data_IF_087389373124
#
_entry.id   IF_087389373124
#
_cell.length_a   1.000
_cell.length_b   1.000
_cell.length_c   1.000
_cell.angle_alpha   90.00
_cell.angle_beta   90.00
_cell.angle_gamma   90.00
#
_symmetry.space_group_name_H-M   'P 1'
#
loop_
_entity.id
_entity.type
_entity.pdbx_description
1 polymer ?
#
# COMPACT_ATOMS: atom_id res chain seq x y z
N UNK A 1 24.09 -0.02 67.56
CA UNK A 1 22.98 0.06 66.83
C UNK A 1 23.74 -0.10 65.27
N UNK A 2 25.37 -0.39 65.13
CA UNK A 2 26.07 -0.16 64.33
C UNK A 2 26.28 -1.38 63.12
N UNK A 3 26.09 -2.31 63.31
CA UNK A 3 26.59 -3.50 62.56
C UNK A 3 25.35 -3.98 61.45
N UNK A 4 23.79 -3.67 61.88
CA UNK A 4 22.84 -4.00 60.96
C UNK A 4 22.81 -2.99 59.80
N UNK A 5 23.58 -1.63 60.21
CA UNK A 5 23.87 -0.54 59.03
C UNK A 5 24.69 -1.13 58.17
N UNK A 6 25.77 -1.62 58.77
CA UNK A 6 26.84 -1.87 57.73
C UNK A 6 26.44 -2.98 56.88
N UNK A 7 25.80 -4.08 57.46
CA UNK A 7 25.15 -4.63 56.56
C UNK A 7 24.38 -4.32 55.16
N UNK A 8 23.59 -3.32 55.57
CA UNK A 8 22.57 -3.25 54.55
C UNK A 8 23.05 -2.09 53.62
N UNK A 9 24.43 -1.52 53.98
CA UNK A 9 24.95 -0.78 52.92
C UNK A 9 25.34 -1.55 51.53
N UNK A 10 26.49 -2.46 52.24
CA UNK A 10 27.01 -3.96 51.55
C UNK A 10 26.12 -4.40 50.63
N UNK A 11 24.49 -4.61 50.59
CA UNK A 11 24.14 -5.37 50.71
C UNK A 11 23.73 -4.09 49.08
N UNK A 12 23.04 -3.10 49.49
CA UNK A 12 23.37 -2.21 48.30
C UNK A 12 24.12 -1.83 47.10
N UNK A 13 25.56 -1.73 48.01
CA UNK A 13 26.47 -1.68 47.09
C UNK A 13 26.36 -2.83 45.47
N UNK A 14 26.12 -4.17 46.44
CA UNK A 14 26.28 -5.41 45.45
C UNK A 14 24.93 -5.49 44.07
N UNK A 15 23.62 -4.89 44.93
CA UNK A 15 22.75 -4.85 44.02
C UNK A 15 23.15 -3.85 43.24
N UNK A 16 23.38 -2.24 43.63
CA UNK A 16 23.72 -1.34 42.79
C UNK A 16 24.81 -1.71 41.60
N UNK A 17 25.78 -2.60 41.83
CA UNK A 17 26.88 -3.41 40.50
C UNK A 17 26.25 -4.61 40.04
N UNK A 18 25.81 -4.81 40.60
CA UNK A 18 24.79 -5.99 39.76
C UNK A 18 23.99 -5.33 38.59
N UNK A 19 23.09 -4.81 39.07
CA UNK A 19 22.49 -3.58 38.12
C UNK A 19 23.17 -2.89 37.23
N UNK A 20 24.41 -2.22 37.00
CA UNK A 20 25.27 -1.83 36.43
C UNK A 20 25.73 -2.80 35.39
N UNK A 21 26.12 -3.78 35.96
CA UNK A 21 26.82 -5.24 35.29
C UNK A 21 26.13 -5.56 34.16
N UNK A 22 25.01 -6.07 34.63
CA UNK A 22 23.71 -6.49 33.75
C UNK A 22 23.16 -5.77 32.85
N UNK A 23 22.97 -4.11 33.37
CA UNK A 23 22.79 -2.98 31.91
C UNK A 23 24.02 -3.24 30.97
N UNK A 24 25.13 -3.51 31.40
CA UNK A 24 26.12 -3.20 30.53
C UNK A 24 26.46 -3.98 29.73
N UNK A 25 26.06 -6.17 30.21
CA UNK A 25 25.77 -6.82 29.14
C UNK A 25 24.32 -7.03 28.76
N UNK A 26 23.26 -6.22 29.05
CA UNK A 26 21.85 -6.23 27.93
C UNK A 26 21.77 -4.48 28.32
N UNK A 27 22.19 -3.58 27.25
CA UNK A 27 21.88 -2.38 27.40
C UNK A 27 20.09 -2.74 26.95
N UNK A 28 18.94 -1.54 27.63
CA UNK A 28 17.83 -1.74 27.64
C UNK A 28 18.02 -1.00 26.08
N UNK A 29 16.85 -1.56 25.14
CA UNK A 29 16.53 -1.16 23.85
C UNK A 29 15.60 -0.23 23.59
N UNK A 30 16.55 1.01 23.93
CA UNK A 30 15.89 2.02 23.43
C UNK A 30 16.47 2.45 22.12
N UNK A 31 15.08 2.01 21.52
CA UNK A 31 15.73 1.91 19.54
C UNK A 31 16.49 3.35 19.11
N UNK A 32 17.61 2.65 18.64
CA UNK A 32 19.03 3.42 18.82
C UNK A 32 18.47 4.70 17.08
N UNK A 33 18.26 6.17 17.66
CA UNK A 33 17.76 6.69 16.77
C UNK A 33 18.37 6.95 15.27
N UNK A 34 19.18 6.70 15.65
CA UNK A 34 20.43 6.46 13.68
C UNK A 34 19.81 5.61 13.18
N UNK A 35 19.32 4.31 13.74
CA UNK A 35 18.24 3.40 12.48
C UNK A 35 17.28 3.97 12.23
N UNK A 36 16.35 4.62 12.92
CA UNK A 36 14.89 5.29 12.52
C UNK A 36 14.98 5.91 11.61
N UNK A 37 16.51 7.00 11.73
CA UNK A 37 16.71 8.21 10.80
C UNK A 37 17.08 7.37 9.65
N UNK A 38 18.42 6.15 9.90
CA UNK A 38 18.63 5.76 8.14
C UNK A 38 17.57 5.12 7.34
N UNK A 39 16.39 4.44 8.27
CA UNK A 39 15.26 3.89 7.95
C UNK A 39 14.52 4.82 6.80
N UNK A 40 14.26 6.41 7.41
CA UNK A 40 13.35 6.93 7.24
C UNK A 40 13.98 7.64 5.87
N UNK A 41 15.21 7.86 5.55
CA UNK A 41 16.23 8.44 4.34
C UNK A 41 16.07 7.31 2.85
N UNK A 42 16.57 5.57 3.53
CA UNK A 42 16.47 4.79 2.62
C UNK A 42 15.15 4.61 1.73
N UNK A 43 13.70 5.41 2.25
CA UNK A 43 12.31 5.22 2.04
C UNK A 43 12.20 6.42 1.36
N UNK A 44 12.88 7.51 1.86
CA UNK A 44 12.65 8.68 0.67
C UNK A 44 12.96 8.39 -0.47
N UNK A 45 14.44 8.07 -0.60
CA UNK A 45 15.03 7.71 -1.81
C UNK A 45 14.05 6.92 -2.11
N UNK A 46 13.88 5.82 -2.23
CA UNK A 46 12.98 4.27 -2.98
C UNK A 46 12.01 5.47 -3.65
N UNK A 47 11.29 6.34 -3.02
CA UNK A 47 9.77 7.06 -3.13
C UNK A 47 10.07 7.75 -4.76
N UNK A 48 11.80 8.52 -4.41
CA UNK A 48 12.03 9.40 -5.24
C UNK A 48 12.60 9.00 -6.61
N UNK A 49 12.93 7.68 -6.44
CA UNK A 49 13.51 7.22 -7.34
C UNK A 49 12.09 6.37 -8.09
N UNK A 50 11.69 7.11 -9.34
CA UNK A 50 10.70 6.90 -9.88
C UNK A 50 10.87 4.96 -10.67
N UNK A 51 12.07 4.76 -11.16
CA UNK A 51 12.43 3.59 -11.70
C UNK A 51 11.97 2.36 -10.87
N UNK A 52 12.94 2.49 -9.45
CA UNK A 52 13.26 1.53 -8.52
C UNK A 52 11.73 1.24 -8.17
N UNK A 53 10.76 2.50 -7.92
CA UNK A 53 9.67 2.51 -7.21
C UNK A 53 8.70 1.52 -8.74
N UNK A 54 8.42 2.29 -9.83
CA UNK A 54 7.34 1.33 -10.64
C UNK A 54 8.14 0.00 -10.85
N UNK A 55 9.63 -0.73 -10.74
CA UNK A 55 9.63 -1.47 -10.47
C UNK A 55 8.99 -2.82 -9.54
N UNK A 56 9.21 -1.83 -8.84
CA UNK A 56 8.68 -2.53 -7.29
C UNK A 56 7.20 -2.92 -6.79
N UNK A 57 6.38 -2.25 -7.84
CA UNK A 57 4.95 -2.05 -7.59
C UNK A 57 4.77 -2.94 -8.87
N UNK A 58 5.43 -3.34 -10.01
CA UNK A 58 5.46 -4.21 -11.14
C UNK A 58 5.57 -5.59 -10.59
N UNK A 59 6.05 -5.63 -9.64
CA UNK A 59 6.17 -7.21 -9.30
C UNK A 59 5.97 -7.82 -7.51
N UNK A 60 4.53 -6.50 -7.10
CA UNK A 60 4.08 -6.76 -5.89
C UNK A 60 2.84 -7.60 -6.50
N UNK A 61 2.28 -7.94 -5.26
CA UNK A 61 0.94 -8.87 -5.21
C UNK A 61 -0.09 -7.95 -5.58
N UNK A 62 -1.44 -7.94 -5.67
CA UNK A 62 -2.62 -7.24 -5.88
C UNK A 62 -3.58 -8.16 -5.30
N UNK A 63 -5.12 -8.28 -4.57
CA UNK A 63 -5.70 -8.91 -4.41
C UNK A 63 -7.15 -8.06 -5.54
N UNK A 64 -7.50 -9.40 -6.10
CA UNK A 64 -8.60 -9.05 -6.79
C UNK A 64 -9.77 -8.99 -6.84
N UNK A 65 -11.10 -8.71 -6.86
CA UNK A 65 -12.57 -9.31 -6.87
C UNK A 65 -13.07 -10.37 -8.17
N UNK A 66 -12.80 -11.69 -7.96
CA UNK A 66 -13.05 -11.92 -9.26
C UNK A 66 -14.58 -11.93 -9.46
N UNK A 67 -15.20 -11.54 -10.48
CA UNK A 67 -16.30 -11.91 -10.84
C UNK A 67 -17.02 -12.94 -11.76
N UNK A 68 -17.65 -13.69 -11.36
CA UNK A 68 -17.99 -15.11 -12.31
C UNK A 68 -19.35 -14.54 -12.45
N UNK A 69 -19.47 -14.76 -13.80
CA UNK A 69 -21.23 -14.35 -14.82
C UNK A 69 -22.37 -14.54 -14.35
N UNK A 70 -22.18 -16.03 -13.57
CA UNK A 70 -23.25 -16.42 -13.21
C UNK A 70 -23.86 -16.12 -11.35
N UNK A 71 -23.05 -15.47 -10.86
CA UNK A 71 -22.55 -15.40 -9.04
C UNK A 71 -22.27 -14.12 -8.67
N UNK A 72 -22.07 -13.03 -8.87
CA UNK A 72 -21.87 -11.68 -8.82
C UNK A 72 -20.37 -12.23 -8.34
N UNK A 73 -19.93 -10.95 -6.99
CA UNK A 73 -18.54 -11.00 -6.53
C UNK A 73 -17.93 -12.32 -6.30
N UNK A 74 -17.16 -12.76 -6.48
CA UNK A 74 -16.95 -14.33 -5.52
C UNK A 74 -16.16 -13.75 -4.54
N UNK A 75 -17.06 -14.51 -2.97
CA UNK A 75 -16.85 -14.35 -1.73
C UNK A 75 -15.47 -14.39 -1.53
N UNK A 76 -14.43 -15.13 -2.35
CA UNK A 76 -13.19 -15.08 -2.17
C UNK A 76 -12.00 -14.45 -3.33
N UNK A 77 -11.88 -12.94 -3.08
CA UNK A 77 -10.99 -12.83 -3.83
C UNK A 77 -9.88 -13.34 -3.85
N UNK A 78 -9.13 -13.22 -5.40
CA UNK A 78 -7.66 -13.77 -5.93
C UNK A 78 -6.43 -13.16 -5.53
N UNK A 79 -5.68 -14.02 -5.04
CA UNK A 79 -3.99 -12.93 -4.65
C UNK A 79 -3.24 -13.13 -5.71
N UNK A 80 -3.56 -12.08 -6.70
CA UNK A 80 -2.11 -12.54 -7.92
C UNK A 80 -0.99 -11.80 -7.98
N UNK A 81 -0.21 -12.63 -8.29
CA UNK A 81 1.00 -12.30 -8.20
C UNK A 81 1.51 -11.37 -9.68
N UNK A 82 1.99 -9.80 -9.73
CA UNK A 82 2.15 -9.18 -10.98
C UNK A 82 4.13 -9.56 -11.41
N UNK A 83 3.92 -9.55 -12.49
CA UNK A 83 5.23 -9.81 -13.12
C UNK A 83 5.36 -8.57 -14.26
N UNK A 84 6.19 -7.89 -14.32
CA UNK A 84 6.67 -7.01 -14.63
C UNK A 84 5.10 -5.63 -15.00
N UNK A 85 4.77 -5.92 -14.28
CA UNK A 85 2.99 -5.15 -14.12
C UNK A 85 2.15 -6.06 -14.62
N UNK A 86 1.85 -7.33 -15.02
CA UNK A 86 0.80 -8.49 -15.75
C UNK A 86 0.84 -8.92 -14.86
N UNK A 87 -0.31 -9.61 -14.30
CA UNK A 87 -0.76 -11.02 -14.02
C UNK A 87 -2.14 -11.52 -14.23
N UNK A 88 -2.25 -12.92 -13.96
CA UNK A 88 -3.30 -13.90 -14.86
C UNK A 88 -4.06 -13.98 -14.00
N UNK A 89 -5.11 -14.32 -13.88
CA UNK A 89 -6.36 -15.16 -12.75
C UNK A 89 -7.13 -16.02 -13.88
N UNK A 90 -7.58 -17.20 -13.17
CA UNK A 90 -8.62 -17.86 -13.40
C UNK A 90 -10.11 -17.85 -13.09
N UNK A 91 -10.76 -17.14 -13.86
CA UNK A 91 -12.33 -16.77 -13.00
C UNK A 91 -13.29 -17.66 -13.24
N UNK A 92 -12.92 -18.91 -14.27
CA UNK A 92 -13.79 -20.00 -14.22
C UNK A 92 -13.16 -21.40 -14.54
N UNK A 93 -12.89 -22.17 -13.43
CA UNK A 93 -12.38 -23.37 -13.48
C UNK A 93 -12.80 -24.24 -14.69
N UNK A 94 -13.92 -24.20 -14.41
CA UNK A 94 -14.80 -25.11 -15.29
C UNK A 94 -14.75 -24.54 -16.78
N UNK A 95 -14.70 -23.79 -17.00
CA UNK A 95 -14.65 -23.27 -18.65
C UNK A 95 -13.39 -22.57 -19.10
N UNK A 96 -12.01 -22.31 -17.78
CA UNK A 96 -10.89 -22.42 -18.14
C UNK A 96 -11.01 -20.62 -18.59
N UNK A 97 -11.98 -19.76 -18.01
CA UNK A 97 -12.07 -18.45 -18.24
C UNK A 97 -11.12 -17.82 -17.88
N UNK A 98 -10.20 -16.99 -18.46
CA UNK A 98 -8.97 -16.42 -17.97
C UNK A 98 -9.46 -14.83 -17.88
N UNK A 99 -8.67 -13.74 -16.66
CA UNK A 99 -8.74 -12.16 -16.82
C UNK A 99 -7.20 -12.10 -16.28
N UNK A 100 -7.00 -10.92 -16.52
CA UNK A 100 -5.89 -9.95 -16.62
C UNK A 100 -6.12 -9.03 -15.73
N UNK A 101 -4.78 -8.68 -14.89
CA UNK A 101 -4.98 -6.90 -13.98
C UNK A 101 -3.41 -6.65 -14.86
N UNK A 102 -3.67 -5.33 -15.14
CA UNK A 102 -2.45 -4.64 -15.64
C UNK A 102 -2.35 -3.69 -14.36
N UNK A 103 -1.14 -3.52 -13.96
CA UNK A 103 -0.37 -2.47 -13.37
C UNK A 103 -0.37 -1.15 -14.73
N UNK A 104 -1.08 0.21 -15.05
CA UNK A 104 -1.35 0.96 -15.87
C UNK A 104 -0.07 2.06 -15.65
N UNK A 105 0.24 2.42 -14.31
CA UNK A 105 0.75 3.52 -14.15
C UNK A 105 0.84 4.01 -12.35
N UNK A 106 1.94 3.98 -12.25
CA UNK A 106 2.22 4.94 -10.81
C UNK A 106 1.96 6.24 -10.86
N UNK A 107 0.59 6.76 -10.11
CA UNK A 107 -0.35 8.40 -10.52
C UNK A 107 -0.11 8.83 -9.40
N UNK A 108 0.25 8.55 -7.99
CA UNK A 108 0.40 9.40 -7.05
C UNK A 108 1.31 8.77 -5.64
N UNK A 109 1.35 9.51 -4.80
CA UNK A 109 1.51 9.01 -3.55
C UNK A 109 1.20 10.28 -2.38
N UNK A 110 1.29 9.79 -1.60
CA UNK A 110 1.47 10.11 0.12
C UNK A 110 2.12 9.47 1.27
N UNK A 111 2.80 10.51 1.92
CA UNK A 111 3.47 10.11 3.24
C UNK A 111 2.84 9.81 4.39
N UNK A 112 2.82 9.33 5.31
CA UNK A 112 1.96 8.63 6.09
C UNK A 112 3.00 8.62 7.33
N UNK A 113 2.49 8.05 8.51
CA UNK A 113 3.16 7.76 9.31
C UNK A 113 3.77 6.76 9.70
N UNK A 114 3.69 5.63 9.13
CA UNK A 114 4.76 4.68 8.98
C UNK A 114 5.14 4.51 7.71
N UNK A 115 5.35 5.18 6.47
CA UNK A 115 5.80 5.05 5.21
C UNK A 115 5.47 5.85 4.43
N UNK A 116 4.69 5.36 3.39
CA UNK A 116 4.12 6.15 2.07
C UNK A 116 2.68 5.00 1.47
N UNK A 117 1.44 5.84 1.21
CA UNK A 117 0.64 5.23 0.58
C UNK A 117 1.52 5.83 -0.92
N UNK A 118 1.45 4.24 -2.02
CA UNK A 118 1.23 4.65 -3.24
C UNK A 118 0.51 4.16 -3.89
N UNK A 119 -0.27 5.62 -4.82
CA UNK A 119 -0.96 5.42 -5.68
C UNK A 119 -1.13 4.79 -7.25
N UNK A 120 -1.91 3.82 -7.92
CA UNK A 120 -1.45 2.97 -8.81
C UNK A 120 -2.82 3.14 -9.43
N UNK A 121 -2.76 3.30 -10.81
CA UNK A 121 -4.07 2.77 -12.20
C UNK A 121 -4.02 0.78 -12.11
N UNK A 122 -4.71 0.33 -11.23
CA UNK A 122 -4.79 -1.19 -12.04
C UNK A 122 -6.44 -1.13 -12.91
N UNK A 123 -5.70 -1.71 -13.84
CA UNK A 123 -6.77 -2.35 -14.73
C UNK A 123 -6.97 -3.91 -14.62
N UNK A 124 -8.28 -4.19 -15.06
CA UNK A 124 -8.74 -5.73 -14.81
C UNK A 124 -9.18 -5.65 -16.63
N UNK A 125 -9.25 -7.36 -16.30
CA UNK A 125 -9.91 -7.55 -18.26
C UNK A 125 -10.28 -8.92 -17.38
N UNK A 126 -12.10 -9.00 -17.36
CA UNK A 126 -12.31 -10.04 -17.46
C UNK A 126 -12.87 -11.00 -18.30
N UNK A 127 -11.96 -11.15 -19.42
CA UNK A 127 -12.64 -12.07 -20.45
C UNK A 127 -13.50 -11.47 -21.38
N UNK A 128 -14.12 -10.07 -21.11
CA UNK A 128 -14.76 -9.62 -22.05
C UNK A 128 -14.25 -8.33 -23.06
N UNK A 129 -14.74 -7.44 -23.28
CA UNK A 129 -14.44 -5.98 -23.88
C UNK A 129 -14.11 -5.14 -23.18
N UNK A 130 -14.51 -5.16 -22.22
CA UNK A 130 -14.36 -4.02 -21.15
C UNK A 130 -12.59 -4.40 -20.11
N UNK A 131 -12.33 -3.13 -20.28
CA UNK A 131 -11.08 -2.57 -19.72
C UNK A 131 -11.52 -2.05 -17.78
N UNK A 132 -11.68 -2.19 -16.96
CA UNK A 132 -12.09 -1.70 -15.86
C UNK A 132 -10.78 -1.46 -14.80
N UNK A 133 -10.73 0.45 -14.92
CA UNK A 133 -9.87 0.82 -13.79
C UNK A 133 -10.07 0.95 -12.43
N UNK A 134 -9.29 0.64 -11.58
CA UNK A 134 -9.10 1.18 -10.04
C UNK A 134 -8.25 1.93 -9.64
N UNK A 135 -8.16 2.97 -8.66
CA UNK A 135 -7.51 3.40 -8.28
C UNK A 135 -7.11 2.11 -7.17
N UNK A 136 -5.65 1.74 -6.59
CA UNK A 136 -5.50 1.03 -5.80
C UNK A 136 -3.82 1.70 -5.02
N UNK A 137 -3.87 1.06 -3.84
CA UNK A 137 -3.09 1.71 -2.82
C UNK A 137 -2.03 0.56 -2.60
N UNK A 138 -0.60 1.12 -2.42
CA UNK A 138 0.30 0.31 -1.99
C UNK A 138 0.38 0.90 -0.73
N UNK A 139 0.77 0.18 0.22
CA UNK A 139 1.94 0.61 1.30
C UNK A 139 2.80 0.37 1.30
N UNK A 140 3.93 1.59 1.45
CA UNK A 140 5.32 1.06 1.21
C UNK A 140 5.92 1.17 2.60
N UNK A 141 6.39 0.45 3.00
CA UNK A 141 7.54 0.27 4.44
C UNK A 141 8.91 -0.23 3.99
N UNK A 142 9.81 0.73 4.39
CA UNK A 142 11.28 0.33 4.16
C UNK A 142 11.89 0.00 2.70
N UNK A 143 11.19 -1.10 2.16
CA UNK A 143 11.81 -1.66 1.32
C UNK A 143 10.71 -2.10 0.30
N UNK A 144 9.36 -2.43 0.96
CA UNK A 144 8.29 -4.11 0.44
C UNK A 144 7.17 -2.84 0.16
N UNK A 145 6.54 -2.68 -0.69
CA UNK A 145 5.15 -2.45 -1.38
C UNK A 145 4.13 -3.61 -0.87
N UNK A 146 3.22 -3.31 -0.46
CA UNK A 146 2.04 -4.29 0.02
C UNK A 146 1.08 -3.76 -0.36
N UNK A 147 0.34 -4.01 -1.48
CA UNK A 147 -1.05 -3.88 -1.90
C UNK A 147 -2.27 -4.05 -0.47
N UNK A 148 -3.22 -2.86 -0.26
CA UNK A 148 -3.45 -2.41 0.71
C UNK A 148 -5.38 -2.79 -0.10
N UNK A 149 -5.62 -1.83 -0.69
CA UNK A 149 -6.89 -1.40 -0.97
C UNK A 149 -7.24 -0.83 -2.37
N UNK A 150 -8.30 -1.05 -3.05
CA UNK A 150 -8.79 -0.49 -4.04
C UNK A 150 -9.77 0.41 -4.39
N UNK A 151 -10.50 1.07 -5.19
CA UNK A 151 -11.79 1.43 -5.13
C UNK A 151 -11.96 1.72 -7.04
N UNK A 152 -12.91 1.38 -7.36
CA UNK A 152 -13.43 1.41 -8.66
C UNK A 152 -13.53 2.85 -9.50
N UNK A 153 -13.06 3.15 -10.54
CA UNK A 153 -12.54 4.40 -11.23
C UNK A 153 -13.82 4.28 -12.08
N UNK A 154 -13.54 3.34 -13.02
CA UNK A 154 -14.58 2.64 -14.40
C UNK A 154 -13.90 1.95 -15.56
N UNK A 155 -14.72 1.99 -16.87
CA UNK A 155 -14.76 1.09 -17.93
C UNK A 155 -13.70 2.01 -18.73
N UNK A 156 -12.71 1.62 -19.36
CA UNK A 156 -12.26 2.20 -20.43
C UNK A 156 -11.60 3.73 -20.44
N UNK A 157 -11.22 4.17 -19.22
CA UNK A 157 -10.98 5.49 -18.97
C UNK A 157 -9.91 5.58 -18.94
N UNK A 158 -8.93 7.02 -18.86
CA UNK A 158 -7.56 7.48 -18.76
C UNK A 158 -7.31 7.79 -17.46
N UNK A 159 -6.66 7.39 -16.49
CA UNK A 159 -6.59 7.95 -15.08
C UNK A 159 -5.27 8.85 -15.58
N UNK A 160 -4.83 10.14 -14.92
CA UNK A 160 -4.33 11.08 -15.40
C UNK A 160 -3.31 11.31 -13.71
N UNK A 161 -3.91 11.00 -12.61
CA UNK A 161 -3.11 11.38 -11.91
C UNK A 161 -3.84 11.19 -10.27
N UNK A 162 -3.19 10.61 -8.58
CA UNK A 162 -4.07 10.94 -7.97
C UNK A 162 -3.21 11.71 -6.73
N UNK A 163 -4.16 12.30 -6.17
CA UNK A 163 -3.44 13.31 -4.81
C UNK A 163 -4.54 13.52 -3.76
N UNK A 164 -3.46 12.92 -2.33
CA UNK A 164 -3.86 13.03 -0.97
C UNK A 164 -4.70 14.28 -0.47
N UNK A 165 -5.67 14.73 0.01
CA UNK A 165 -5.75 15.59 0.86
C UNK A 165 -5.55 15.29 2.40
N UNK A 166 -4.89 15.56 2.78
CA UNK A 166 -4.82 15.21 4.27
C UNK A 166 -5.75 15.64 5.18
N UNK A 167 -6.85 14.79 6.05
CA UNK A 167 -7.74 14.81 6.98
C UNK A 167 -7.34 14.77 8.48
N UNK A 168 -6.27 13.40 8.67
CA UNK A 168 -6.04 13.64 10.02
C UNK A 168 -4.70 12.54 9.82
N UNK A 169 -3.48 12.24 10.83
CA UNK A 169 -2.37 11.17 10.41
C UNK A 169 -2.76 10.08 9.70
N UNK A 170 -3.50 9.11 9.61
CA UNK A 170 -4.10 7.99 8.92
C UNK A 170 -5.31 8.01 8.57
N UNK A 171 -6.15 9.34 7.83
CA UNK A 171 -6.94 9.11 7.23
C UNK A 171 -6.82 11.08 5.67
N UNK A 172 -7.20 10.61 4.97
CA UNK A 172 -6.67 11.62 3.50
C UNK A 172 -8.36 11.63 2.65
N UNK A 173 -8.58 12.28 2.59
CA UNK A 173 -9.14 12.51 0.68
C UNK A 173 -8.64 12.00 -0.45
N UNK A 174 -8.63 11.04 -0.93
CA UNK A 174 -7.93 10.37 -2.00
C UNK A 174 -8.97 11.03 -3.40
N UNK A 175 -8.08 12.20 -4.22
CA UNK A 175 -8.79 12.88 -5.15
C UNK A 175 -7.97 11.88 -6.83
N UNK A 176 -8.89 11.30 -7.44
CA UNK A 176 -8.20 10.44 -8.49
C UNK A 176 -8.82 11.76 -10.06
N UNK A 177 -8.16 12.05 -10.39
CA UNK A 177 -8.52 12.78 -11.83
C UNK A 177 -8.01 11.93 -12.73
N UNK A 178 -9.06 11.83 -13.58
CA UNK A 178 -8.97 10.83 -15.12
C UNK A 178 -10.01 11.15 -16.47
N UNK A 179 -9.94 10.64 -17.26
CA UNK A 179 -10.62 11.43 -18.64
C UNK A 179 -11.24 10.20 -18.68
N UNK A 180 -13.24 10.62 -19.30
CA UNK A 180 -13.66 9.39 -19.62
C UNK A 180 -14.49 10.03 -20.87
N UNK A 181 -15.42 9.23 -21.91
CA UNK A 181 -16.24 9.88 -22.94
C UNK A 181 -17.17 10.40 -22.49
N UNK A 182 -17.66 11.38 -23.51
CA UNK A 182 -19.15 11.93 -23.19
C UNK A 182 -20.05 11.05 -23.39
N UNK A 183 -21.27 10.88 -22.43
CA UNK A 183 -22.41 9.85 -22.90
C UNK A 183 -22.79 9.24 -24.00
N UNK A 184 -22.66 10.08 -25.35
CA UNK A 184 -22.87 9.98 -26.70
C UNK A 184 -22.02 8.98 -27.40
N UNK A 185 -21.09 9.12 -26.95
CA UNK A 185 -19.48 8.49 -27.40
C UNK A 185 -19.19 7.21 -27.51
N UNK A 186 -19.17 6.44 -28.66
CA UNK A 186 -18.72 4.93 -28.82
C UNK A 186 -17.37 4.33 -27.97
N UNK A 187 -17.62 2.90 -27.19
CA UNK A 187 -16.42 3.04 -26.33
C UNK A 187 -15.04 2.64 -26.84
N UNK A 188 -15.21 2.91 -28.13
CA UNK A 188 -14.04 2.89 -28.97
C UNK A 188 -13.11 4.32 -29.25
N UNK A 189 -13.79 5.19 -29.10
CA UNK A 189 -13.18 6.89 -29.02
C UNK A 189 -12.34 7.09 -27.77
N UNK A 190 -11.56 7.58 -27.73
CA UNK A 190 -10.43 8.28 -26.93
C UNK A 190 -11.58 9.11 -25.89
N UNK A 191 -11.22 8.94 -24.35
CA UNK A 191 -11.65 9.54 -23.23
C UNK A 191 -11.32 11.12 -23.12
N UNK A 192 -11.58 12.00 -23.25
CA UNK A 192 -11.68 13.42 -23.27
C UNK A 192 -12.53 14.26 -22.01
N UNK A 193 -13.15 13.88 -21.47
CA UNK A 193 -14.07 14.53 -20.65
C UNK A 193 -13.47 14.31 -19.18
N UNK A 194 -12.68 15.32 -18.75
CA UNK A 194 -12.25 15.32 -17.12
C UNK A 194 -13.48 15.22 -16.14
N UNK A 195 -12.68 14.40 -15.37
CA UNK A 195 -13.87 13.57 -14.27
C UNK A 195 -12.85 13.57 -13.15
N UNK A 196 -13.27 13.53 -11.87
CA UNK A 196 -12.90 13.54 -10.39
C UNK A 196 -13.55 12.68 -9.67
N UNK A 197 -13.32 11.23 -9.30
CA UNK A 197 -13.23 10.74 -7.79
C UNK A 197 -12.58 10.87 -7.13
N UNK A 198 -13.54 10.85 -5.64
CA UNK A 198 -13.48 11.02 -4.20
C UNK A 198 -13.23 9.94 -3.40
N UNK A 199 -12.32 9.60 -2.98
CA UNK A 199 -12.40 8.15 -1.93
C UNK A 199 -12.10 8.63 -0.60
N UNK A 200 -12.50 7.96 0.47
CA UNK A 200 -12.30 8.44 1.92
C UNK A 200 -10.98 7.00 2.20
N UNK A 201 -10.33 7.66 3.03
CA UNK A 201 -9.08 6.37 3.42
C UNK A 201 -9.14 6.82 4.54
N UNK A 202 -8.89 5.62 5.30
CA UNK A 202 -8.55 5.54 6.61
C UNK A 202 -7.83 3.95 6.80
N UNK A 203 -6.37 4.49 7.54
CA UNK A 203 -5.68 3.12 7.83
C UNK A 203 -5.20 2.18 6.72
N UNK A 204 -5.07 3.68 5.34
CA UNK A 204 -4.41 2.83 4.17
C UNK A 204 -6.01 2.12 3.48
N UNK A 205 -7.28 1.94 3.79
CA UNK A 205 -8.25 1.71 3.33
C UNK A 205 -9.29 2.37 2.41
N UNK A 206 -9.70 2.25 1.43
CA UNK A 206 -10.53 3.10 0.67
C UNK A 206 -11.60 2.48 1.22
N UNK A 207 -12.23 3.44 1.80
CA UNK A 207 -13.73 2.93 2.27
C UNK A 207 -14.97 3.84 1.60
N UNK A 208 -15.72 2.31 1.24
CA UNK A 208 -17.08 2.34 -0.23
C UNK A 208 -17.89 2.88 1.17
#
# INVERSE_FOLDING_TARGET
MTKKIIWLVLILAILAGGVWWYQKKNPPSWQDQSTLSQNSSALEELVNDSARLDKLIKNSQVTVDIFSNDKGPSANPATIALKDGVGEFVMDSKTNLTGDVFLVAVIGKNKVADGYDIFADLAFNSGGTGIFHNVAIFHLTTSTATYVSSGSLGDRIKVLSATALLTSDNSYDLIVKYLDRRDEEPMSADPTVTKTAKFQVIDHLIKS
#
